data_IF_489015970876
#
_entry.id   IF_489015970876
#
_cell.length_a   1.000
_cell.length_b   1.000
_cell.length_c   1.000
_cell.angle_alpha   90.00
_cell.angle_beta   90.00
_cell.angle_gamma   90.00
#
_symmetry.space_group_name_H-M   'P 1'
#
loop_
_entity.id
_entity.type
_entity.pdbx_description
1 polymer ?
#
# COMPACT_ATOMS: atom_id res chain seq x y z
N UNK A 1 23.01 -3.46 41.03
CA UNK A 1 21.89 -2.22 40.47
C UNK A 1 21.93 -1.59 39.17
N UNK A 2 23.75 -1.87 39.37
CA UNK A 2 24.37 -0.74 38.08
C UNK A 2 23.89 -1.53 36.90
N UNK A 3 24.04 -3.21 37.10
CA UNK A 3 24.02 -4.26 36.05
C UNK A 3 22.85 -4.16 35.45
N UNK A 4 21.68 -3.94 36.27
CA UNK A 4 20.18 -4.12 35.66
C UNK A 4 19.93 -2.98 34.94
N UNK A 5 20.63 -1.49 35.55
CA UNK A 5 20.63 -0.60 34.38
C UNK A 5 21.13 -0.48 33.17
N UNK A 6 22.42 -1.51 32.93
CA UNK A 6 23.10 -1.92 31.97
C UNK A 6 22.45 -2.90 30.69
N UNK A 7 21.75 -3.55 31.69
CA UNK A 7 20.94 -4.52 30.50
C UNK A 7 19.72 -3.79 30.05
N UNK A 8 19.03 -3.00 31.01
CA UNK A 8 17.99 -2.58 30.02
C UNK A 8 18.05 -1.34 28.99
N UNK A 9 18.85 -0.64 29.22
CA UNK A 9 19.95 0.28 28.17
C UNK A 9 20.20 -0.25 26.86
N UNK A 10 21.05 -1.68 27.14
CA UNK A 10 21.46 -1.91 25.84
C UNK A 10 20.18 -2.69 24.92
N UNK A 11 19.34 -2.96 25.56
CA UNK A 11 17.92 -3.66 25.40
C UNK A 11 17.04 -2.39 24.34
N UNK A 12 17.04 -1.13 24.78
CA UNK A 12 16.66 -0.48 24.14
C UNK A 12 17.37 0.83 22.77
N UNK A 13 18.72 0.35 23.22
CA UNK A 13 19.56 0.15 21.81
C UNK A 13 19.19 -0.95 20.94
N UNK A 14 18.97 -2.09 21.13
CA UNK A 14 18.82 -3.23 20.37
C UNK A 14 17.51 -2.87 19.39
N UNK A 15 16.33 -2.26 20.67
CA UNK A 15 15.20 -2.66 19.48
C UNK A 15 14.64 -1.16 18.62
N UNK A 16 15.85 -0.23 18.80
CA UNK A 16 15.90 1.61 18.28
C UNK A 16 16.60 1.25 16.66
N UNK A 17 17.08 -0.07 16.14
CA UNK A 17 17.88 -0.33 14.77
C UNK A 17 17.27 -0.33 13.82
N UNK A 18 15.83 -1.21 13.94
CA UNK A 18 14.87 -1.60 12.95
C UNK A 18 14.04 -0.42 12.83
N UNK A 19 14.18 0.58 11.47
CA UNK A 19 13.08 0.80 10.53
C UNK A 19 11.76 0.49 10.75
N UNK A 20 10.83 0.65 11.20
CA UNK A 20 9.49 0.33 11.56
C UNK A 20 9.13 1.34 9.23
N UNK A 21 8.98 0.56 8.80
CA UNK A 21 8.20 0.57 7.17
C UNK A 21 6.19 0.86 7.77
N UNK A 22 6.69 2.17 7.90
CA UNK A 22 5.12 2.63 7.99
C UNK A 22 4.19 2.77 7.03
N UNK A 23 3.19 1.93 6.81
CA UNK A 23 2.16 1.55 5.14
C UNK A 23 1.88 3.14 5.32
N UNK A 24 1.73 3.16 4.11
CA UNK A 24 1.02 4.70 3.39
C UNK A 24 -0.72 4.21 3.50
N UNK A 25 -1.49 4.83 4.43
CA UNK A 25 -2.49 4.80 4.76
C UNK A 25 -3.69 4.77 3.13
N UNK A 26 -4.59 4.59 2.54
CA UNK A 26 -4.85 4.87 1.40
C UNK A 26 -6.16 5.02 1.61
N UNK A 27 -6.91 6.37 1.78
CA UNK A 27 -8.33 6.51 2.00
C UNK A 27 -8.70 6.61 3.74
N UNK A 28 -9.94 6.74 4.31
CA UNK A 28 -10.10 6.84 5.35
C UNK A 28 -10.70 5.31 6.09
N UNK A 29 -10.77 4.44 5.42
CA UNK A 29 -11.64 2.99 5.65
C UNK A 29 -13.16 3.20 6.05
N UNK A 30 -13.67 4.02 5.86
CA UNK A 30 -15.09 4.17 6.29
C UNK A 30 -16.49 4.05 5.04
N UNK A 31 -15.38 3.74 3.35
CA UNK A 31 -16.21 4.06 2.41
C UNK A 31 -16.23 2.56 2.44
N UNK A 32 -17.38 2.24 2.18
CA UNK A 32 -18.49 1.05 1.65
C UNK A 32 -18.66 0.39 0.15
N UNK A 33 -17.76 0.75 -0.78
CA UNK A 33 -18.50 0.94 -2.26
C UNK A 33 -17.70 -0.77 -2.47
N UNK A 34 -18.72 -1.57 -3.63
CA UNK A 34 -18.23 -2.99 -4.28
C UNK A 34 -17.30 -2.30 -5.54
N UNK A 35 -17.27 -0.78 -6.17
CA UNK A 35 -15.99 -0.48 -7.10
C UNK A 35 -14.74 -0.09 -6.24
N UNK A 36 -14.27 -0.54 -5.01
CA UNK A 36 -13.04 0.29 -4.03
C UNK A 36 -12.28 -0.15 -5.04
N UNK A 37 -10.96 0.16 -4.69
CA UNK A 37 -9.40 -0.23 -5.52
C UNK A 37 -9.08 -1.66 -5.14
N UNK A 38 -9.76 -2.56 -4.45
CA UNK A 38 -9.57 -3.73 -4.21
C UNK A 38 -10.63 -5.06 -4.45
N UNK A 39 -10.10 -6.15 -4.86
CA UNK A 39 -11.11 -6.85 -5.58
C UNK A 39 -12.60 -6.57 -5.53
N UNK A 40 -13.14 -6.22 -6.31
CA UNK A 40 -14.83 -6.01 -5.84
C UNK A 40 -14.93 -7.52 -6.04
N UNK A 41 -16.43 -7.49 -5.55
CA UNK A 41 -17.26 -8.88 -5.17
C UNK A 41 -17.40 -9.51 -6.31
N UNK A 42 -17.22 -8.79 -7.55
CA UNK A 42 -17.13 -9.47 -8.68
C UNK A 42 -16.33 -10.55 -9.32
N UNK A 43 -15.20 -9.92 -8.66
CA UNK A 43 -13.89 -10.75 -9.31
C UNK A 43 -12.62 -10.23 -10.03
N UNK A 44 -13.39 -9.04 -11.11
CA UNK A 44 -12.74 -8.05 -11.84
C UNK A 44 -12.55 -6.92 -11.88
N UNK A 45 -11.72 -6.16 -11.45
CA UNK A 45 -11.46 -4.83 -10.97
C UNK A 45 -10.47 -4.19 -11.21
N UNK A 46 -10.56 -2.87 -11.40
CA UNK A 46 -9.04 -2.00 -12.06
C UNK A 46 -9.78 -0.29 -11.23
N UNK A 47 -8.73 -0.05 -10.63
CA UNK A 47 -8.77 1.45 -10.08
C UNK A 47 -7.80 1.81 -9.79
N UNK A 48 -7.28 3.29 -10.67
CA UNK A 48 -6.75 3.86 -10.82
C UNK A 48 -7.47 5.29 -9.58
N UNK A 49 -5.90 6.00 -9.27
CA UNK A 49 -5.85 7.05 -8.44
C UNK A 49 -4.72 7.57 -8.38
N UNK A 50 -4.84 9.41 -8.08
CA UNK A 50 -3.97 10.31 -8.25
C UNK A 50 -4.03 10.60 -7.03
N UNK A 51 -2.58 10.93 -6.39
CA UNK A 51 -2.34 11.52 -5.28
C UNK A 51 -1.06 12.09 -4.90
N UNK A 52 -1.37 13.59 -4.64
CA UNK A 52 -0.11 14.30 -4.31
C UNK A 52 0.81 13.69 -2.88
N UNK A 53 2.51 13.98 -3.03
CA UNK A 53 2.73 12.91 -2.12
C UNK A 53 2.75 13.80 -0.90
N UNK A 54 2.27 15.32 -0.56
CA UNK A 54 1.52 15.60 0.29
C UNK A 54 0.04 15.21 1.38
N UNK A 55 -0.90 14.30 0.17
CA UNK A 55 -1.34 13.82 1.06
C UNK A 55 -1.66 12.40 1.51
N UNK A 56 -0.39 12.01 0.88
CA UNK A 56 -0.06 10.33 1.16
C UNK A 56 1.32 10.38 2.13
N UNK A 57 1.31 12.11 2.63
CA UNK A 57 2.59 12.00 3.79
C UNK A 57 3.95 11.45 3.36
N UNK A 58 4.16 11.81 2.26
CA UNK A 58 5.84 11.56 1.32
C UNK A 58 6.20 13.03 1.30
N UNK A 59 7.33 13.22 1.88
CA UNK A 59 8.27 14.20 1.74
C UNK A 59 9.01 14.25 0.22
N UNK A 60 9.96 15.14 -0.01
CA UNK A 60 10.83 15.53 -1.56
C UNK A 60 11.56 14.43 -0.97
N UNK A 61 11.99 13.77 -2.17
CA UNK A 61 12.56 12.76 -1.98
C UNK A 61 12.85 11.48 -1.22
N UNK A 62 10.90 11.22 -0.59
CA UNK A 62 10.50 10.28 0.16
C UNK A 62 10.07 8.72 -1.00
N UNK A 63 10.87 7.53 -0.55
CA UNK A 63 10.19 6.25 -0.78
C UNK A 63 9.45 5.86 -0.50
N UNK A 64 8.39 4.59 -1.30
CA UNK A 64 7.36 4.17 -1.03
C UNK A 64 7.69 2.86 -0.94
N UNK A 65 7.61 2.01 0.33
CA UNK A 65 7.98 0.54 0.38
C UNK A 65 6.74 -0.65 0.79
N UNK A 66 5.11 0.36 1.07
CA UNK A 66 4.35 -0.11 1.70
C UNK A 66 2.92 0.65 1.60
N UNK A 67 1.82 0.24 0.83
CA UNK A 67 0.53 0.76 0.99
C UNK A 67 -0.49 -0.04 1.99
N UNK A 68 -1.40 0.90 2.13
CA UNK A 68 -2.27 -0.01 3.07
C UNK A 68 -3.53 0.37 2.65
N UNK A 69 -4.67 -0.53 2.59
CA UNK A 69 -6.16 -0.11 2.14
C UNK A 69 -6.67 -1.19 3.30
N UNK A 70 -7.99 -0.39 3.45
CA UNK A 70 -8.91 -1.06 4.40
C UNK A 70 -10.55 -1.77 3.68
N UNK A 71 -10.23 -3.43 4.44
CA UNK A 71 -11.02 -4.38 3.50
C UNK A 71 -12.09 -4.28 4.65
N UNK A 72 -13.51 -4.12 3.78
CA UNK A 72 -14.88 -4.30 4.50
C UNK A 72 -15.29 -5.58 4.85
N UNK A 73 -14.58 -6.63 3.85
CA UNK A 73 -15.19 -8.01 3.84
C UNK A 73 -13.71 -8.98 3.45
N UNK A 74 -13.65 -9.52 3.67
CA UNK A 74 -12.83 -11.17 3.41
C UNK A 74 -12.86 -11.65 1.92
N UNK A 75 -14.12 -11.71 1.74
CA UNK A 75 -14.64 -11.93 0.40
C UNK A 75 -14.16 -11.54 -0.71
N UNK A 76 -13.25 -10.02 -0.60
CA UNK A 76 -13.06 -9.14 -1.51
C UNK A 76 -11.38 -9.38 -2.10
N UNK A 77 -10.86 -10.29 -0.95
CA UNK A 77 -9.32 -10.32 -1.13
C UNK A 77 -9.21 -11.89 -1.50
N UNK A 78 -9.20 -12.66 -0.63
CA UNK A 78 -8.95 -14.19 -0.10
C UNK A 78 -9.05 -14.94 -1.88
N UNK A 79 -7.47 -15.23 -2.45
CA UNK A 79 -7.36 -16.11 -3.54
C UNK A 79 -7.11 -15.27 -4.98
N UNK A 80 -7.83 -14.31 -4.52
CA UNK A 80 -7.71 -12.79 -5.94
C UNK A 80 -5.96 -12.46 -6.12
N UNK A 81 -6.22 -12.69 -7.81
CA UNK A 81 -5.12 -11.89 -7.84
C UNK A 81 -4.51 -10.48 -8.03
N UNK A 82 -3.50 -10.00 -7.57
CA UNK A 82 -3.33 -8.33 -7.27
C UNK A 82 -2.52 -8.07 -8.07
N UNK A 83 -2.58 -6.74 -8.36
CA UNK A 83 -1.38 -6.36 -8.75
C UNK A 83 -1.73 -4.61 -8.36
N UNK A 84 0.08 -4.06 -8.37
CA UNK A 84 -0.45 -2.91 -7.54
C UNK A 84 0.89 -1.92 -8.50
N UNK A 85 0.37 -0.59 -9.42
CA UNK A 85 1.36 0.13 -9.95
C UNK A 85 1.61 1.40 -10.02
N UNK A 86 2.51 2.06 -9.83
CA UNK A 86 2.94 2.77 -9.61
C UNK A 86 3.88 3.91 -10.33
N UNK A 87 3.89 4.95 -10.43
CA UNK A 87 3.95 6.14 -11.70
C UNK A 87 4.05 7.39 -10.87
N UNK A 88 5.09 7.92 -11.26
CA UNK A 88 5.06 9.73 -10.85
C UNK A 88 4.81 10.67 -12.37
N UNK A 89 3.90 11.47 -11.67
CA UNK A 89 3.06 12.12 -13.22
C UNK A 89 3.14 13.64 -12.76
N UNK A 90 3.08 14.30 -13.22
CA UNK A 90 2.90 15.81 -13.72
C UNK A 90 1.44 16.60 -13.46
N UNK A 91 0.84 15.62 -14.06
CA UNK A 91 -0.44 15.90 -14.36
C UNK A 91 -1.55 16.53 -12.93
N UNK A 92 -2.41 16.79 -12.71
CA UNK A 92 -3.27 17.12 -11.48
C UNK A 92 -4.69 16.29 -11.98
N UNK A 93 -4.85 15.18 -12.99
CA UNK A 93 -5.83 14.70 -13.01
C UNK A 93 -5.71 13.35 -13.87
N UNK A 94 -6.48 12.15 -14.18
CA UNK A 94 -6.11 11.27 -14.76
C UNK A 94 -7.42 11.13 -15.85
N UNK A 95 -6.77 10.85 -17.09
CA UNK A 95 -7.82 10.20 -18.06
C UNK A 95 -8.09 8.89 -18.09
N UNK A 96 -9.49 8.66 -17.22
CA UNK A 96 -9.71 7.24 -17.26
C UNK A 96 -10.63 6.81 -18.72
N UNK A 97 -10.55 7.36 -19.46
CA UNK A 97 -10.93 6.99 -21.06
C UNK A 97 -9.49 6.74 -21.65
N UNK A 98 -9.03 5.56 -21.40
CA UNK A 98 -8.07 4.74 -22.10
C UNK A 98 -7.80 3.36 -21.45
N UNK A 99 -7.21 2.91 -22.55
CA UNK A 99 -6.58 1.51 -22.06
C UNK A 99 -6.20 1.01 -20.77
N UNK A 100 -5.95 -0.03 -19.75
CA UNK A 100 -4.83 -0.30 -18.91
C UNK A 100 -3.76 -0.15 -19.54
N UNK A 101 -3.79 -0.67 -20.30
CA UNK A 101 -2.29 -1.05 -20.71
C UNK A 101 -1.57 0.51 -21.01
N UNK A 102 -2.17 1.48 -21.56
CA UNK A 102 -1.93 2.77 -21.51
C UNK A 102 -1.61 3.66 -20.46
N UNK A 103 -2.34 3.06 -19.22
CA UNK A 103 -2.72 3.79 -18.21
C UNK A 103 -1.15 2.97 -16.91
N UNK A 104 -0.81 2.14 -17.55
CA UNK A 104 0.82 1.10 -16.74
C UNK A 104 1.36 1.36 -17.85
N UNK A 105 1.68 1.98 -19.13
CA UNK A 105 3.18 1.76 -19.81
C UNK A 105 4.40 2.07 -19.41
N UNK A 106 4.02 3.10 -18.76
CA UNK A 106 5.45 3.28 -17.62
C UNK A 106 5.29 3.28 -16.00
N UNK A 107 4.75 2.29 -15.83
CA UNK A 107 4.53 2.52 -13.98
C UNK A 107 5.34 1.23 -14.11
N UNK A 108 5.85 1.42 -12.72
CA UNK A 108 6.55 -0.01 -12.24
C UNK A 108 5.51 -0.88 -11.39
N UNK A 109 5.69 -1.89 -11.36
CA UNK A 109 4.95 -2.96 -10.80
C UNK A 109 5.94 -3.15 -9.08
N UNK A 110 5.15 -2.95 -8.37
CA UNK A 110 5.81 -3.04 -7.37
C UNK A 110 4.87 -4.01 -6.17
N UNK A 111 4.04 -4.16 -6.67
CA UNK A 111 2.91 -5.61 -6.20
C UNK A 111 2.57 -6.41 -7.07
N UNK A 112 3.22 -7.76 -6.85
CA UNK A 112 2.21 -8.66 -7.87
C UNK A 112 1.99 -10.22 -6.74
N UNK A 113 0.66 -10.43 -6.52
CA UNK A 113 0.46 -11.47 -5.43
C UNK A 113 -0.66 -12.43 -6.65
N UNK A 114 -0.13 -13.57 -6.67
CA UNK A 114 -1.44 -14.46 -7.58
C UNK A 114 -2.18 -14.84 -6.74
N UNK A 115 -2.29 -14.91 -5.39
CA UNK A 115 -3.09 -15.52 -4.21
C UNK A 115 -3.17 -14.65 -3.09
N UNK A 116 -3.72 -13.98 -3.26
CA UNK A 116 -3.58 -12.49 -2.06
C UNK A 116 -4.45 -13.44 -0.86
N UNK A 117 -4.34 -13.43 0.40
CA UNK A 117 -4.57 -14.10 1.49
C UNK A 117 -5.72 -13.06 2.41
N UNK A 118 -6.53 -12.74 2.60
CA UNK A 118 -6.91 -12.17 3.67
C UNK A 118 -7.58 -13.05 4.77
N UNK A 119 -7.20 -13.42 5.96
CA UNK A 119 -8.18 -13.97 7.11
C UNK A 119 -9.48 -13.04 7.41
N UNK A 120 -8.71 -11.77 7.60
CA UNK A 120 -10.12 -10.82 8.44
C UNK A 120 -10.48 -9.84 7.44
N UNK A 121 -11.63 -8.81 7.91
CA UNK A 121 -11.11 -7.28 7.17
C UNK A 121 -10.85 -6.48 8.29
N UNK A 122 -10.58 -5.37 7.80
CA UNK A 122 -9.39 -4.51 7.93
C UNK A 122 -8.74 -3.73 7.17
N UNK A 123 -7.26 -3.04 7.75
CA UNK A 123 -6.44 -2.77 7.11
C UNK A 123 -5.51 -3.97 6.62
N UNK A 124 -5.20 -3.94 5.41
CA UNK A 124 -4.16 -4.88 4.61
C UNK A 124 -2.83 -3.84 4.20
N UNK A 125 -1.83 -4.59 4.35
CA UNK A 125 -0.55 -4.06 3.84
C UNK A 125 -0.26 -4.64 2.98
N UNK A 126 0.08 -3.88 2.15
CA UNK A 126 1.01 -4.74 0.98
C UNK A 126 2.26 -3.84 0.66
N UNK A 127 3.29 -4.81 0.87
CA UNK A 127 4.54 -4.64 1.23
C UNK A 127 5.29 -4.47 -0.41
N UNK A 128 5.75 -3.82 -1.22
CA UNK A 128 6.34 -3.58 -1.99
C UNK A 128 7.46 -4.91 -2.53
N UNK A 129 8.14 -5.35 -3.97
CA UNK A 129 8.69 -5.80 -3.73
C UNK A 129 10.21 -5.47 -4.40
N UNK A 130 9.93 -3.78 -4.66
CA UNK A 130 11.04 -3.21 -4.55
C UNK A 130 10.57 -1.67 -4.07
N UNK A 131 11.00 -0.86 -3.40
CA UNK A 131 10.59 0.46 -2.98
C UNK A 131 10.25 1.31 -4.33
N UNK A 132 9.76 2.31 -4.26
CA UNK A 132 9.50 2.87 -5.08
C UNK A 132 9.89 4.58 -5.12
N UNK A 133 10.66 5.64 -6.12
CA UNK A 133 11.19 6.71 -5.47
C UNK A 133 11.03 7.65 -7.22
#
# INVERSE_FOLDING_TARGET
MKRLLLFLVATMFAISGWSQTVPIAIGTGTTTASTSAMPGLYGYNISAHLYSASEIGIGLGGSIESIEYNLSSVTTGTGKRVKIYLIEITDASINLNQSWTTLTSNATLVYDSTSFYTPSSGWKKFIFSSSFS
#
